data_IF_465193007289
#
_entry.id   IF_465193007289
#
_cell.length_a   1.000
_cell.length_b   1.000
_cell.length_c   1.000
_cell.angle_alpha   90.00
_cell.angle_beta   90.00
_cell.angle_gamma   90.00
#
_symmetry.space_group_name_H-M   'P 1'
#
loop_
_entity.id
_entity.type
_entity.pdbx_description
1 polymer ?
#
# COMPACT_ATOMS: atom_id res chain seq x y z
N UNK A 1 11.59 -2.68 -26.25
CA UNK A 1 11.76 -3.44 -25.37
C UNK A 1 10.82 -2.99 -23.59
N UNK A 2 11.03 -1.35 -23.88
CA UNK A 2 10.54 -0.77 -22.11
C UNK A 2 9.38 -0.93 -21.59
N UNK A 3 8.24 -1.02 -23.18
CA UNK A 3 6.64 -1.13 -22.64
C UNK A 3 6.42 -2.65 -22.10
N UNK A 4 6.99 -3.71 -22.53
CA UNK A 4 6.34 -4.54 -21.24
C UNK A 4 6.73 -4.74 -19.46
N UNK A 5 7.53 -3.81 -19.43
CA UNK A 5 8.23 -3.76 -17.87
C UNK A 5 6.96 -3.05 -17.55
N UNK A 6 6.19 -2.51 -18.08
CA UNK A 6 5.47 -0.93 -17.43
C UNK A 6 4.17 -2.17 -16.48
N UNK A 7 3.70 -3.16 -17.83
CA UNK A 7 2.38 -4.14 -17.72
C UNK A 7 2.98 -5.10 -16.24
N UNK A 8 3.79 -5.06 -16.11
CA UNK A 8 3.91 -6.27 -15.03
C UNK A 8 4.48 -5.62 -13.52
N UNK A 9 4.36 -4.15 -13.62
CA UNK A 9 4.31 -3.64 -12.50
C UNK A 9 2.62 -3.09 -11.96
N UNK A 10 2.01 -2.68 -13.19
CA UNK A 10 0.66 -3.02 -12.57
C UNK A 10 -0.18 -3.82 -11.81
N UNK A 11 0.68 -5.44 -12.11
CA UNK A 11 -0.29 -6.77 -11.96
C UNK A 11 0.51 -7.21 -10.60
N UNK A 12 1.24 -6.80 -10.02
CA UNK A 12 2.51 -7.31 -9.10
C UNK A 12 1.71 -6.49 -7.64
N UNK A 13 1.64 -5.13 -7.89
CA UNK A 13 0.79 -4.45 -7.11
C UNK A 13 -0.72 -4.83 -6.33
N UNK A 14 -1.79 -5.47 -7.10
CA UNK A 14 -2.38 -6.09 -6.96
C UNK A 14 -3.05 -7.72 -6.63
N UNK A 15 -1.74 -8.74 -6.42
CA UNK A 15 -1.59 -9.47 -5.31
C UNK A 15 -1.56 -9.19 -4.01
N UNK A 16 -0.95 -8.36 -3.97
CA UNK A 16 -0.63 -8.12 -2.06
C UNK A 16 -2.16 -7.52 -1.55
N UNK A 17 -3.04 -6.94 -1.94
CA UNK A 17 -4.05 -6.11 -1.39
C UNK A 17 -5.38 -7.16 -1.50
N UNK A 18 -5.65 -8.60 -2.33
CA UNK A 18 -7.05 -8.67 -2.70
C UNK A 18 -7.40 -9.91 -1.46
N UNK A 19 -6.40 -9.99 -0.47
CA UNK A 19 -6.32 -10.58 0.73
C UNK A 19 -7.34 -9.57 1.60
N UNK A 20 -7.60 -8.53 1.49
CA UNK A 20 -7.41 -7.12 2.60
C UNK A 20 -9.39 -7.47 2.91
N UNK A 21 -9.81 -7.02 1.22
CA UNK A 21 -11.32 -6.77 1.05
C UNK A 21 -12.22 -7.75 1.17
N UNK A 22 -12.06 -9.06 1.77
CA UNK A 22 -13.03 -9.86 2.08
C UNK A 22 -13.70 -10.04 3.20
N UNK A 23 -12.70 -9.36 4.45
CA UNK A 23 -12.76 -9.26 6.07
C UNK A 23 -14.12 -8.57 6.56
N UNK A 24 -14.10 -7.04 5.85
CA UNK A 24 -14.60 -6.26 6.92
C UNK A 24 -16.40 -6.11 6.27
N UNK A 25 -16.72 -6.31 5.62
CA UNK A 25 -17.72 -6.01 4.39
C UNK A 25 -18.93 -7.76 4.71
N UNK A 26 -18.75 -8.92 6.14
CA UNK A 26 -19.37 -9.78 6.29
C UNK A 26 -20.33 -9.78 7.85
N UNK A 27 -19.57 -8.97 8.41
CA UNK A 27 -20.07 -9.10 9.60
C UNK A 27 -20.61 -7.89 11.00
N UNK A 28 -21.25 -6.97 9.56
CA UNK A 28 -22.52 -6.25 10.05
C UNK A 28 -23.36 -5.96 9.92
N UNK A 29 -24.42 -7.82 10.32
CA UNK A 29 -25.47 -7.70 10.10
C UNK A 29 -25.88 -8.82 10.73
N UNK A 30 -26.54 -8.60 11.91
CA UNK A 30 -27.37 -8.90 13.19
C UNK A 30 -26.99 -8.37 14.79
N UNK A 31 -27.56 -7.26 14.61
CA UNK A 31 -27.86 -7.23 16.47
C UNK A 31 -29.03 -5.35 16.18
N UNK A 32 -30.08 -5.55 16.35
CA UNK A 32 -31.29 -4.83 16.17
C UNK A 32 -31.05 -3.71 17.64
N UNK A 33 -29.96 -2.83 16.96
CA UNK A 33 -30.11 -1.76 17.93
C UNK A 33 -29.10 -0.68 16.59
N UNK A 34 -29.56 0.29 16.46
CA UNK A 34 -29.54 1.47 15.34
C UNK A 34 -27.87 1.04 15.38
N UNK A 35 -26.71 0.78 14.68
CA UNK A 35 -25.31 0.73 15.53
C UNK A 35 -25.21 2.29 15.28
N UNK A 36 -25.01 3.15 15.99
CA UNK A 36 -24.14 4.18 16.30
C UNK A 36 -22.78 3.91 15.20
N UNK A 37 -22.99 4.72 14.05
CA UNK A 37 -21.67 4.94 13.05
C UNK A 37 -20.48 4.96 14.13
N UNK A 38 -19.84 4.20 13.80
CA UNK A 38 -18.03 4.19 14.31
C UNK A 38 -17.48 5.52 14.47
N UNK A 39 -16.95 6.50 15.31
CA UNK A 39 -15.99 7.70 15.41
C UNK A 39 -15.08 7.68 14.82
N UNK A 40 -14.72 8.67 14.39
CA UNK A 40 -13.08 8.90 13.58
C UNK A 40 -12.11 7.88 13.82
N UNK A 41 -12.25 8.02 15.65
CA UNK A 41 -10.77 7.18 16.51
C UNK A 41 -11.20 5.60 16.09
N UNK A 42 -12.34 4.83 16.10
CA UNK A 42 -12.54 3.60 15.81
C UNK A 42 -12.72 3.05 14.72
N UNK A 43 -13.00 4.05 13.26
CA UNK A 43 -12.52 3.85 12.45
C UNK A 43 -10.94 3.74 12.11
N UNK A 44 -10.44 4.71 12.45
CA UNK A 44 -8.68 4.39 12.33
C UNK A 44 -8.25 3.18 13.00
N UNK A 45 -8.98 2.69 14.23
CA UNK A 45 -8.25 1.58 15.23
C UNK A 45 -8.64 0.51 14.09
N UNK A 46 -9.71 0.40 13.51
CA UNK A 46 -10.27 -0.41 12.40
C UNK A 46 -9.45 -0.95 11.31
N UNK A 47 -8.84 0.26 10.96
CA UNK A 47 -8.10 0.32 9.88
C UNK A 47 -6.53 -0.08 10.27
N UNK A 48 -6.20 0.50 11.15
CA UNK A 48 -4.77 -0.26 11.92
C UNK A 48 -4.89 -1.76 12.05
N UNK A 49 -5.61 -2.31 12.71
CA UNK A 49 -6.20 -3.57 12.27
C UNK A 49 -6.09 -4.63 11.56
N UNK A 50 -7.03 -4.26 10.83
CA UNK A 50 -7.07 -4.86 8.98
C UNK A 50 -5.53 -4.68 8.29
N UNK A 51 -5.16 -3.45 8.94
CA UNK A 51 -3.88 -3.12 7.83
C UNK A 51 -2.61 -4.47 8.45
N UNK A 52 -2.38 -4.85 10.03
CA UNK A 52 -1.78 -5.25 10.60
C UNK A 52 -1.67 -6.93 10.07
N UNK A 53 -3.03 -7.19 10.13
CA UNK A 53 -3.71 -8.87 9.72
C UNK A 53 -3.12 -9.09 8.33
N UNK A 54 -3.27 -7.77 7.55
CA UNK A 54 -3.16 -7.99 5.98
C UNK A 54 -1.03 -8.01 5.83
N UNK A 55 -0.46 -7.16 6.83
CA UNK A 55 1.03 -6.88 6.51
C UNK A 55 1.16 -8.97 7.35
N UNK A 56 1.14 -9.03 8.37
CA UNK A 56 1.04 -10.12 8.60
C UNK A 56 0.73 -11.49 7.85
N UNK A 57 -0.16 -11.53 7.23
CA UNK A 57 -0.15 -12.54 6.11
C UNK A 57 0.48 -12.16 4.86
N UNK A 58 0.57 -10.58 4.34
CA UNK A 58 1.90 -10.57 3.69
C UNK A 58 3.20 -10.86 3.61
N UNK A 59 4.17 -10.53 5.07
CA UNK A 59 5.23 -11.32 5.61
C UNK A 59 5.44 -12.71 5.52
N UNK A 60 4.58 -13.52 5.91
CA UNK A 60 4.39 -14.65 6.08
C UNK A 60 4.76 -15.58 4.86
N UNK A 61 4.82 -14.95 3.38
CA UNK A 61 5.20 -15.25 2.21
C UNK A 61 6.89 -15.27 2.03
N UNK A 62 7.32 -14.38 3.34
CA UNK A 62 8.76 -14.15 2.95
C UNK A 62 9.26 -12.59 2.04
N UNK A 63 10.63 -12.30 2.20
CA UNK A 63 11.03 -11.91 0.62
C UNK A 63 10.51 -12.53 -0.66
N UNK A 64 10.02 -11.64 -1.80
CA UNK A 64 10.47 -12.11 -2.94
C UNK A 64 10.34 -10.94 -4.04
N UNK A 65 10.94 -11.59 -4.80
CA UNK A 65 10.98 -10.90 -6.37
C UNK A 65 9.64 -10.43 -6.95
N UNK A 66 9.21 -9.54 -6.87
CA UNK A 66 7.68 -8.84 -7.56
C UNK A 66 7.79 -8.59 -9.26
N UNK A 67 9.27 -8.23 -9.85
CA UNK A 67 10.00 -8.12 -10.66
C UNK A 67 11.64 -8.80 -11.05
N UNK A 68 12.05 -8.49 -11.97
CA UNK A 68 13.08 -8.81 -12.54
C UNK A 68 14.16 -8.36 -11.19
N UNK A 69 13.68 -6.72 -11.37
CA UNK A 69 14.90 -6.05 -10.78
C UNK A 69 14.61 -5.48 -9.89
N UNK A 70 13.52 -5.38 -8.77
CA UNK A 70 12.82 -5.35 -7.70
C UNK A 70 12.17 -6.87 -6.75
N UNK A 71 12.67 -6.25 -5.47
CA UNK A 71 12.44 -7.47 -4.00
C UNK A 71 11.54 -6.75 -3.59
N UNK A 72 10.01 -6.96 -3.04
CA UNK A 72 9.66 -6.62 -1.90
C UNK A 72 10.12 -7.44 -1.04
N UNK A 73 10.33 -6.94 0.49
CA UNK A 73 11.02 -7.09 1.59
C UNK A 73 10.06 -7.68 2.77
N UNK A 74 9.10 -6.64 3.37
CA UNK A 74 8.20 -6.66 4.15
C UNK A 74 6.73 -5.62 3.96
N UNK A 75 5.90 -5.59 4.76
CA UNK A 75 5.00 -4.80 5.29
C UNK A 75 5.24 -4.72 6.49
N UNK A 76 5.10 -3.45 6.83
CA UNK A 76 4.24 -2.73 8.47
C UNK A 76 3.91 -1.85 8.43
N UNK A 77 2.97 -1.47 9.51
CA UNK A 77 1.56 -0.77 9.69
C UNK A 77 2.56 0.05 10.95
N UNK A 78 2.09 1.80 10.71
CA UNK A 78 1.98 2.67 11.62
C UNK A 78 3.28 3.73 10.99
N UNK A 79 3.23 4.80 12.15
CA UNK A 79 2.21 4.76 12.80
C UNK A 79 0.68 5.76 12.53
N UNK A 80 -0.30 5.33 13.18
CA UNK A 80 -1.68 5.80 12.85
C UNK A 80 -1.93 4.51 11.27
N UNK A 81 -3.04 4.89 10.94
CA UNK A 81 -3.51 3.67 9.77
C UNK A 81 -2.79 4.11 8.32
N UNK A 82 -1.40 3.73 8.30
CA UNK A 82 -0.18 3.74 7.72
C UNK A 82 0.19 2.29 7.09
N UNK A 83 -0.13 1.94 5.84
CA UNK A 83 0.40 0.77 5.52
C UNK A 83 1.83 1.43 4.88
N UNK A 84 3.22 0.55 5.32
CA UNK A 84 4.44 1.04 4.92
C UNK A 84 5.13 -0.51 3.93
N UNK A 85 5.05 -0.39 2.29
CA UNK A 85 5.66 -1.86 2.03
C UNK A 85 7.05 -1.08 1.82
N UNK A 86 8.23 -2.03 2.13
CA UNK A 86 9.75 -1.97 1.63
C UNK A 86 10.12 -2.48 0.48
N UNK A 87 10.69 -2.14 -0.51
CA UNK A 87 11.11 -2.69 -1.21
C UNK A 87 12.75 -2.11 -1.79
N UNK A 88 13.83 -3.60 -2.14
CA UNK A 88 14.71 -2.75 -2.59
C UNK A 88 15.02 -3.70 -4.42
N UNK A 89 15.89 -3.24 -4.51
CA UNK A 89 16.93 -3.55 -6.26
C UNK A 89 18.49 -4.54 -5.06
N UNK A 90 17.90 -5.41 -5.48
CA UNK A 90 19.38 -6.61 -5.46
C UNK A 90 20.88 -6.23 -5.89
N UNK A 91 20.19 -6.15 -6.87
CA UNK A 91 21.13 -5.79 -7.88
C UNK A 91 21.87 -4.28 -8.25
N UNK A 92 21.54 -3.31 -7.06
CA UNK A 92 22.26 -2.18 -8.05
C UNK A 92 21.66 -0.94 -6.48
N UNK A 93 22.89 -0.41 -6.29
CA UNK A 93 23.00 0.74 -5.08
C UNK A 93 21.79 1.71 -5.10
N UNK A 94 22.64 2.03 -3.75
CA UNK A 94 21.34 3.70 -3.68
C UNK A 94 22.18 4.67 -4.33
N UNK A 95 23.64 4.25 -5.09
CA UNK A 95 24.28 5.27 -5.69
C UNK A 95 23.84 5.32 -7.26
N UNK A 96 23.84 3.89 -7.58
CA UNK A 96 22.93 3.78 -9.47
C UNK A 96 21.89 4.41 -9.64
N UNK A 97 20.50 3.57 -8.88
CA UNK A 97 19.36 4.77 -8.82
C UNK A 97 19.14 6.01 -8.03
N UNK A 98 18.93 6.82 -8.39
CA UNK A 98 18.70 8.07 -7.78
C UNK A 98 17.32 8.30 -7.16
N UNK A 99 16.90 9.40 -6.43
CA UNK A 99 15.66 9.14 -5.87
C UNK A 99 14.73 10.10 -6.87
N UNK A 100 15.32 10.94 -7.92
CA UNK A 100 15.25 11.90 -8.78
C UNK A 100 14.34 11.66 -9.75
N UNK A 101 14.99 10.06 -10.52
CA UNK A 101 14.66 9.20 -11.51
C UNK A 101 13.33 8.02 -11.06
N UNK A 102 13.51 8.11 -9.48
CA UNK A 102 12.68 6.70 -9.30
C UNK A 102 10.93 7.95 -9.23
N UNK A 103 11.18 9.34 -9.11
CA UNK A 103 10.04 10.09 -8.75
C UNK A 103 9.67 10.72 -10.56
N UNK A 104 10.59 10.93 -11.13
CA UNK A 104 10.04 11.20 -13.06
C UNK A 104 9.70 9.21 -13.57
N UNK A 105 9.82 8.80 -13.14
CA UNK A 105 9.29 7.16 -13.69
C UNK A 105 8.68 6.33 -13.10
N UNK A 106 8.10 6.67 -11.97
CA UNK A 106 7.48 5.57 -11.49
C UNK A 106 6.21 6.09 -10.16
N UNK A 107 6.80 7.41 -9.67
CA UNK A 107 5.95 7.93 -8.58
C UNK A 107 4.29 8.17 -9.41
N UNK A 108 4.57 8.53 -10.97
CA UNK A 108 2.77 8.44 -11.13
C UNK A 108 2.40 7.09 -11.61
N UNK A 109 2.83 6.14 -11.68
CA UNK A 109 2.45 4.88 -12.17
C UNK A 109 2.13 4.17 -10.63
N UNK A 110 2.86 4.53 -9.84
CA UNK A 110 2.25 4.19 -8.08
C UNK A 110 1.37 4.25 -7.99
N UNK A 111 0.89 5.82 -8.28
CA UNK A 111 0.17 6.84 -7.72
C UNK A 111 -1.27 6.44 -8.54
N UNK A 112 -1.62 6.18 -9.78
CA UNK A 112 -2.24 5.82 -10.59
C UNK A 112 -2.74 4.32 -9.88
N UNK A 113 -1.86 3.50 -9.37
CA UNK A 113 -1.97 2.16 -9.25
C UNK A 113 -2.83 2.18 -7.74
N UNK A 114 -2.35 3.29 -7.10
CA UNK A 114 -3.18 2.90 -5.64
C UNK A 114 -4.51 3.80 -6.14
N UNK A 115 -4.65 4.94 -6.25
CA UNK A 115 -5.83 5.60 -6.62
C UNK A 115 -7.00 5.04 -7.51
N UNK A 116 -6.97 4.18 -8.11
CA UNK A 116 -7.59 3.29 -9.24
C UNK A 116 -8.05 2.25 -8.37
N UNK A 117 -7.22 1.51 -7.51
CA UNK A 117 -7.44 0.13 -7.29
C UNK A 117 -8.74 0.17 -5.86
N UNK A 118 -9.83 -0.61 -6.39
CA UNK A 118 -10.77 -1.31 -5.72
C UNK A 118 -10.83 -1.26 -4.20
N UNK A 119 -9.85 -2.00 -3.72
CA UNK A 119 -9.67 -2.35 -2.22
C UNK A 119 -8.75 -1.25 -1.87
N UNK A 120 -8.19 -0.38 -1.99
CA UNK A 120 -7.57 0.31 -1.37
C UNK A 120 -8.15 1.72 -1.23
N UNK A 121 -9.08 2.12 -2.46
CA UNK A 121 -10.22 2.97 -2.25
C UNK A 121 -10.82 3.28 -0.96
N UNK A 122 -11.71 2.45 -0.52
CA UNK A 122 -11.98 2.52 0.94
C UNK A 122 -11.48 2.89 1.88
N UNK A 123 -10.30 2.51 2.32
CA UNK A 123 -9.02 2.79 3.33
C UNK A 123 -8.82 4.14 3.22
N UNK A 124 -8.35 4.29 2.10
CA UNK A 124 -8.09 5.79 1.86
C UNK A 124 -9.33 7.13 2.14
N UNK A 125 -10.63 6.63 1.78
CA UNK A 125 -11.69 7.63 2.22
C UNK A 125 -11.41 7.63 3.59
N UNK A 126 -11.03 6.96 4.64
CA UNK A 126 -11.35 6.59 5.53
C UNK A 126 -9.59 7.04 6.58
N UNK A 127 -9.86 7.53 5.57
CA UNK A 127 -7.72 8.50 6.31
C UNK A 127 -6.67 7.02 6.44
N UNK A 128 -6.38 6.15 5.37
CA UNK A 128 -5.45 5.58 5.17
C UNK A 128 -4.71 6.15 4.19
N UNK A 129 -2.87 5.39 4.68
CA UNK A 129 -2.20 5.81 3.59
C UNK A 129 -1.24 4.85 3.34
N UNK A 130 -0.46 5.09 2.29
CA UNK A 130 0.26 3.68 1.47
C UNK A 130 1.16 4.30 1.30
N UNK A 131 2.33 3.60 1.92
CA UNK A 131 4.08 4.25 1.48
C UNK A 131 4.58 3.21 0.99
N UNK A 132 5.17 3.23 0.02
CA UNK A 132 6.38 2.82 -0.82
C UNK A 132 7.63 3.40 -0.68
N UNK A 133 8.67 2.31 0.04
CA UNK A 133 9.85 2.71 0.12
C UNK A 133 10.66 1.68 0.14
N UNK A 134 11.38 2.87 -1.27
CA UNK A 134 12.79 1.75 -2.07
C UNK A 134 13.91 2.17 -1.47
N UNK A 135 14.75 0.94 -1.35
CA UNK A 135 15.97 0.84 -1.42
C UNK A 135 17.16 0.10 -1.65
N UNK A 136 18.49 0.18 -1.91
CA UNK A 136 19.73 0.16 -3.08
C UNK A 136 19.83 -1.60 -2.12
N UNK A 137 20.76 -2.15 -2.75
CA UNK A 137 21.33 -3.33 -2.04
C UNK A 137 22.20 -3.13 -1.13
N UNK A 138 22.59 -1.96 -1.13
CA UNK A 138 23.43 -1.31 0.19
C UNK A 138 22.72 -1.29 1.28
N UNK A 139 21.59 -1.37 1.59
CA UNK A 139 20.20 -1.00 2.64
C UNK A 139 19.71 0.22 2.74
N UNK A 140 20.59 1.52 1.82
CA UNK A 140 20.19 2.69 2.09
C UNK A 140 19.01 2.95 1.12
N UNK A 141 17.81 3.22 2.12
CA UNK A 141 16.67 4.19 1.43
C UNK A 141 16.93 5.10 0.33
N UNK A 142 16.37 4.81 -0.71
CA UNK A 142 16.23 5.92 -2.16
C UNK A 142 15.41 6.95 -1.84
N UNK A 143 14.62 6.36 -2.10
CA UNK A 143 13.33 7.53 -2.03
C UNK A 143 12.50 6.80 -1.34
N UNK A 144 11.10 7.46 -1.10
CA UNK A 144 9.80 7.14 -0.30
C UNK A 144 8.59 8.15 -0.99
N UNK A 145 7.39 6.98 -1.44
CA UNK A 145 6.35 7.29 -2.07
C UNK A 145 5.30 7.42 -1.12
N UNK A 146 4.49 8.12 -0.67
CA UNK A 146 3.25 8.65 -0.48
C UNK A 146 1.57 8.64 -0.72
N UNK A 147 0.98 8.09 -0.32
CA UNK A 147 -0.24 8.50 -0.95
C UNK A 147 -1.42 8.33 -0.06
N UNK A 148 -2.14 9.23 0.38
CA UNK A 148 -3.27 9.58 0.76
C UNK A 148 -4.89 10.00 0.03
N UNK A 149 -5.72 10.20 0.75
CA UNK A 149 -6.99 10.22 -0.20
C UNK A 149 -7.08 11.72 -0.77
N UNK A 150 -6.20 12.58 -0.82
CA UNK A 150 -5.80 13.94 -1.45
C UNK A 150 -5.12 13.74 -2.76
N UNK A 151 -4.36 13.25 -2.39
CA UNK A 151 -3.17 12.84 -3.71
C UNK A 151 -4.49 12.22 -4.70
N UNK A 152 -4.99 11.15 -3.92
CA UNK A 152 -5.96 10.52 -5.05
C UNK A 152 -7.36 11.09 -5.38
N UNK A 153 -7.61 12.37 -5.21
CA UNK A 153 -8.98 13.32 -5.18
C UNK A 153 -10.21 12.87 -4.57
N UNK A 154 -10.02 11.67 -3.83
CA UNK A 154 -11.54 10.94 -3.31
C UNK A 154 -11.89 12.16 -1.85
N UNK A 155 -13.07 12.08 -2.02
CA UNK A 155 -13.95 12.52 -0.76
C UNK A 155 -13.46 11.95 0.54
N UNK A 156 -13.32 12.53 1.24
CA UNK A 156 -13.69 11.97 2.95
C UNK A 156 -15.05 11.25 3.33
N UNK A 157 -14.82 9.97 3.70
CA UNK A 157 -16.29 9.62 3.88
C UNK A 157 -16.01 9.50 5.65
N UNK A 158 -17.37 10.49 6.02
CA UNK A 158 -17.68 10.61 7.08
C UNK A 158 -18.01 9.13 7.94
N UNK A 159 -17.76 9.17 9.02
CA UNK A 159 -18.24 8.26 9.90
C UNK A 159 -20.21 8.23 10.06
#
# INVERSE_FOLDING_TARGET
MWQKILSVLGFVVIIIVAAIAGGVGKRISQSALAPSRPTAQQMEELLIQSFNKAAEESNRLGPRMVDKDTRWDRTTVGPGARVNYFYSFPNQSSLEITSSWLHENWESVIKNGVCTNKEMKPSLQFGGTYVYAYSGNDGVEITRFEFDRHDCNLPSESP
#
